data_IF_347604708181
#
_entry.id   IF_347604708181
#
_cell.length_a   1.000
_cell.length_b   1.000
_cell.length_c   1.000
_cell.angle_alpha   90.00
_cell.angle_beta   90.00
_cell.angle_gamma   90.00
#
_symmetry.space_group_name_H-M   'P 1'
#
loop_
_entity.id
_entity.type
_entity.pdbx_description
1 polymer ?
#
# COMPACT_ATOMS: atom_id res chain seq x y z
N UNK A 1 -0.51 -11.16 -9.16
CA UNK A 1 -1.54 -10.97 -9.90
C UNK A 1 -1.43 -9.42 -10.54
N UNK A 2 -1.09 -9.30 -11.41
CA UNK A 2 -1.00 -7.57 -12.26
C UNK A 2 -1.93 -7.74 -13.53
N UNK A 3 -2.15 -6.68 -13.77
CA UNK A 3 -2.65 -6.04 -14.77
C UNK A 3 -1.55 -4.48 -15.60
N UNK A 4 -1.29 -5.11 -16.92
CA UNK A 4 0.02 -4.15 -17.26
C UNK A 4 -0.31 -3.68 -18.90
N UNK A 5 -0.34 -2.75 -18.80
CA UNK A 5 -0.58 -2.33 -20.63
C UNK A 5 0.78 -2.64 -21.00
N UNK A 6 0.46 -2.55 -22.54
CA UNK A 6 1.68 -2.58 -23.13
C UNK A 6 1.52 -2.19 -24.71
N UNK A 7 2.55 -1.76 -25.51
CA UNK A 7 2.54 -1.55 -26.88
C UNK A 7 3.36 -2.14 -27.34
N UNK A 8 2.75 -2.70 -28.84
CA UNK A 8 3.49 -3.74 -29.56
C UNK A 8 4.32 -3.20 -30.70
N UNK A 9 5.37 -3.72 -30.79
CA UNK A 9 6.42 -3.09 -31.83
C UNK A 9 6.42 -4.23 -32.55
N UNK A 10 6.40 -4.39 -33.98
CA UNK A 10 7.21 -5.73 -34.86
C UNK A 10 8.44 -5.55 -35.47
N UNK A 11 9.31 -7.02 -35.25
CA UNK A 11 10.81 -6.92 -35.58
C UNK A 11 10.79 -8.23 -35.53
N UNK A 12 12.41 -8.72 -35.76
CA UNK A 12 12.80 -10.01 -35.36
C UNK A 12 13.58 -10.10 -34.33
N UNK A 13 12.72 -11.34 -33.17
CA UNK A 13 13.42 -11.17 -31.39
C UNK A 13 14.13 -12.81 -31.31
N UNK A 14 14.51 -13.05 -30.73
CA UNK A 14 15.25 -14.20 -30.51
C UNK A 14 14.47 -14.27 -28.81
N UNK A 15 13.46 -14.98 -28.69
CA UNK A 15 12.94 -15.22 -27.41
C UNK A 15 13.49 -15.85 -26.60
N UNK A 16 13.10 -15.74 -25.21
CA UNK A 16 13.93 -16.13 -24.04
C UNK A 16 12.87 -17.98 -24.06
N UNK A 17 14.44 -18.54 -23.45
CA UNK A 17 13.08 -19.68 -23.72
C UNK A 17 14.81 -21.08 -23.03
N UNK A 18 14.51 -22.31 -22.95
CA UNK A 18 15.45 -22.98 -22.57
C UNK A 18 16.37 -23.19 -24.22
N UNK A 19 17.69 -23.00 -23.62
CA UNK A 19 18.56 -22.80 -24.90
C UNK A 19 18.48 -24.80 -25.38
N UNK A 20 18.57 -25.52 -26.48
CA UNK A 20 19.05 -26.69 -26.95
C UNK A 20 20.29 -26.75 -27.35
N UNK A 21 20.85 -25.69 -27.66
CA UNK A 21 22.17 -25.36 -28.03
C UNK A 21 23.74 -26.17 -27.14
N UNK A 22 23.66 -27.17 -26.80
CA UNK A 22 24.18 -28.29 -26.48
C UNK A 22 26.00 -27.90 -25.83
N UNK A 23 26.24 -26.78 -26.83
CA UNK A 23 27.76 -26.54 -26.95
C UNK A 23 27.77 -24.85 -25.90
N UNK A 24 26.64 -24.45 -25.40
CA UNK A 24 26.45 -23.32 -24.93
C UNK A 24 26.98 -23.99 -23.10
N UNK A 25 26.79 -24.94 -23.26
CA UNK A 25 27.24 -25.42 -22.01
C UNK A 25 28.35 -26.06 -21.64
N UNK A 26 29.68 -25.15 -21.26
CA UNK A 26 30.54 -25.66 -20.58
C UNK A 26 31.32 -25.87 -19.04
N UNK A 27 30.07 -26.18 -18.39
CA UNK A 27 30.73 -26.58 -17.30
C UNK A 27 29.12 -27.04 -16.58
N UNK A 28 28.98 -28.05 -15.82
CA UNK A 28 28.02 -28.88 -14.80
C UNK A 28 27.19 -27.70 -14.24
N UNK A 29 25.82 -27.75 -14.32
CA UNK A 29 24.86 -26.80 -13.26
C UNK A 29 24.65 -25.60 -13.90
N UNK A 30 25.12 -25.20 -15.45
CA UNK A 30 24.61 -23.97 -15.91
C UNK A 30 23.37 -23.96 -16.60
N UNK A 31 22.61 -22.91 -16.35
CA UNK A 31 21.42 -22.61 -16.68
C UNK A 31 21.11 -22.58 -18.09
N UNK A 32 20.64 -23.68 -18.50
CA UNK A 32 20.21 -23.85 -19.65
C UNK A 32 18.46 -23.03 -20.12
N UNK A 33 19.20 -21.60 -20.09
CA UNK A 33 17.98 -20.76 -20.79
C UNK A 33 18.70 -19.52 -20.81
N UNK A 34 17.95 -18.93 -22.55
CA UNK A 34 18.51 -17.29 -22.54
C UNK A 34 17.54 -16.51 -22.05
N UNK A 35 18.03 -16.15 -21.17
CA UNK A 35 17.24 -15.08 -20.21
C UNK A 35 16.90 -13.46 -20.45
N UNK A 36 17.42 -12.68 -21.46
CA UNK A 36 17.20 -11.81 -21.69
C UNK A 36 16.84 -11.90 -23.43
N UNK A 37 15.49 -11.69 -23.65
CA UNK A 37 15.45 -11.76 -25.19
C UNK A 37 16.28 -10.35 -25.95
N UNK A 38 16.71 -10.82 -27.48
CA UNK A 38 17.49 -10.05 -28.10
C UNK A 38 16.58 -9.64 -29.39
N UNK A 39 16.96 -8.44 -29.82
CA UNK A 39 16.26 -7.66 -30.93
C UNK A 39 17.99 -7.83 -32.11
N UNK A 40 17.65 -9.01 -33.13
CA UNK A 40 17.74 -9.29 -33.98
C UNK A 40 18.45 -8.28 -35.29
N UNK A 41 17.42 -6.81 -35.12
CA UNK A 41 17.44 -5.99 -36.11
C UNK A 41 18.68 -5.02 -35.59
N UNK A 42 18.79 -4.79 -34.30
CA UNK A 42 19.65 -3.59 -33.51
C UNK A 42 21.06 -4.30 -32.91
N UNK A 43 20.93 -5.90 -32.95
CA UNK A 43 22.21 -6.52 -32.37
C UNK A 43 22.18 -5.97 -30.91
N UNK A 44 21.22 -5.73 -29.97
CA UNK A 44 21.09 -5.56 -28.76
C UNK A 44 20.21 -6.48 -27.93
N UNK A 45 20.32 -6.06 -26.70
CA UNK A 45 18.90 -6.26 -25.67
C UNK A 45 17.77 -6.07 -26.53
N UNK A 46 16.89 -6.72 -26.45
CA UNK A 46 15.45 -6.11 -26.52
C UNK A 46 14.97 -5.80 -25.16
N UNK A 47 14.13 -4.85 -25.67
CA UNK A 47 13.88 -4.23 -24.09
C UNK A 47 12.38 -4.83 -24.08
N UNK A 48 11.82 -5.96 -24.32
CA UNK A 48 10.28 -6.29 -24.17
C UNK A 48 10.14 -7.06 -22.80
N UNK A 49 8.92 -6.69 -22.57
CA UNK A 49 8.26 -7.42 -21.16
C UNK A 49 7.92 -8.91 -21.62
N UNK A 50 7.47 -8.73 -22.64
CA UNK A 50 6.99 -10.19 -22.99
C UNK A 50 7.13 -10.12 -24.52
N UNK A 51 8.00 -10.76 -25.47
CA UNK A 51 7.78 -11.16 -27.10
C UNK A 51 8.02 -12.58 -27.91
N UNK A 52 7.38 -12.11 -28.77
CA UNK A 52 7.57 -13.72 -29.91
C UNK A 52 8.74 -13.31 -30.61
N UNK A 53 8.80 -14.26 -31.99
CA UNK A 53 9.83 -14.08 -32.73
C UNK A 53 9.79 -12.61 -33.56
N UNK A 54 8.72 -12.24 -33.52
CA UNK A 54 8.08 -11.40 -34.55
C UNK A 54 7.43 -10.21 -33.84
N UNK A 55 7.09 -10.27 -32.60
CA UNK A 55 6.61 -8.99 -31.72
C UNK A 55 7.35 -9.07 -30.49
N UNK A 56 7.19 -7.68 -30.32
CA UNK A 56 8.05 -7.21 -28.76
C UNK A 56 7.00 -6.10 -28.44
N UNK A 57 6.46 -6.75 -27.00
CA UNK A 57 5.57 -5.89 -26.30
C UNK A 57 6.58 -5.23 -24.92
N UNK A 58 6.25 -3.94 -25.12
CA UNK A 58 6.98 -2.87 -24.05
C UNK A 58 6.03 -2.51 -23.45
N UNK A 59 6.59 -2.32 -21.90
CA UNK A 59 5.98 -1.73 -20.75
C UNK A 59 5.22 -0.29 -21.69
N UNK A 60 3.89 -0.39 -21.47
CA UNK A 60 2.95 0.95 -21.55
C UNK A 60 2.24 1.71 -20.04
N UNK A 61 2.40 3.20 -20.06
CA UNK A 61 1.29 3.37 -18.94
C UNK A 61 0.01 2.89 -18.92
N UNK A 62 -0.81 2.41 -17.78
CA UNK A 62 -2.13 2.60 -17.63
C UNK A 62 -2.62 3.93 -17.45
N UNK A 63 -3.61 3.88 -17.83
CA UNK A 63 -4.63 5.32 -17.68
C UNK A 63 -4.96 5.69 -16.20
N UNK A 64 -5.19 6.88 -15.63
CA UNK A 64 -5.32 6.79 -14.44
C UNK A 64 -6.98 6.86 -13.99
N UNK A 65 -7.50 7.22 -14.83
CA UNK A 65 -8.75 7.21 -14.86
C UNK A 65 -9.51 6.51 -15.15
N UNK A 66 -9.31 4.99 -15.47
CA UNK A 66 -9.98 3.42 -15.94
C UNK A 66 -9.90 2.88 -14.81
N UNK A 67 -10.94 2.56 -14.13
CA UNK A 67 -10.68 1.09 -13.65
C UNK A 67 -10.67 -0.04 -14.03
N UNK A 68 -9.68 -0.56 -13.63
CA UNK A 68 -9.53 -2.35 -13.99
C UNK A 68 -9.51 -3.33 -12.83
N UNK A 69 -9.94 -4.52 -13.49
CA UNK A 69 -10.38 -5.30 -12.31
C UNK A 69 -9.82 -6.86 -12.62
N UNK A 70 -10.18 -7.54 -11.64
CA UNK A 70 -9.76 -9.25 -11.70
C UNK A 70 -10.69 -10.14 -11.16
N UNK A 71 -11.20 -10.86 -11.94
CA UNK A 71 -11.93 -12.02 -10.99
C UNK A 71 -11.70 -13.23 -10.87
N UNK A 72 -11.11 -13.85 -9.87
CA UNK A 72 -10.54 -15.26 -10.26
C UNK A 72 -11.59 -15.98 -9.59
N UNK A 73 -11.66 -17.47 -9.72
CA UNK A 73 -12.10 -18.29 -9.04
C UNK A 73 -11.25 -19.51 -8.96
N UNK A 74 -11.35 -19.56 -7.73
CA UNK A 74 -10.04 -20.63 -6.87
C UNK A 74 -10.65 -21.77 -6.33
N UNK A 75 -10.49 -22.81 -6.55
CA UNK A 75 -10.62 -23.80 -5.57
C UNK A 75 -9.41 -24.41 -4.32
N UNK A 76 -7.78 -24.01 -4.82
CA UNK A 76 -7.18 -23.67 -3.58
C UNK A 76 -7.65 -21.97 -2.87
N UNK A 77 -8.41 -22.23 -1.82
CA UNK A 77 -8.75 -21.25 -0.98
C UNK A 77 -7.40 -20.10 -0.88
N UNK A 78 -7.61 -18.85 -1.15
CA UNK A 78 -6.86 -17.77 -0.80
C UNK A 78 -7.25 -17.28 0.96
N UNK A 79 -6.37 -17.32 1.36
CA UNK A 79 -6.59 -16.68 2.92
C UNK A 79 -5.86 -15.70 3.34
N UNK A 80 -5.66 -15.22 4.76
CA UNK A 80 -4.71 -13.95 5.15
C UNK A 80 -5.06 -12.46 4.72
N UNK A 81 -4.03 -11.96 4.33
CA UNK A 81 -4.37 -10.66 3.55
C UNK A 81 -3.40 -10.77 2.20
N UNK A 82 -3.59 -9.45 1.14
CA UNK A 82 -3.02 -9.14 0.12
C UNK A 82 -2.91 -7.61 0.28
N UNK A 83 -1.80 -7.84 -0.41
CA UNK A 83 -1.08 -6.29 -0.80
C UNK A 83 -1.05 -5.81 -2.48
N UNK A 84 -1.17 -4.47 -2.52
CA UNK A 84 -1.65 -4.43 -3.67
C UNK A 84 -0.89 -2.55 -4.50
N UNK A 85 -0.85 -2.44 -4.97
CA UNK A 85 -0.54 -1.35 -6.69
C UNK A 85 -2.12 -0.57 -6.57
N UNK A 86 -2.86 -0.43 -5.88
CA UNK A 86 -4.50 0.12 -6.96
C UNK A 86 -4.63 1.35 -5.72
N UNK A 87 -5.41 1.94 -6.33
CA UNK A 87 -6.06 3.09 -5.47
C UNK A 87 -7.56 2.98 -5.73
N UNK A 88 -8.67 3.48 -5.09
CA UNK A 88 -9.48 3.52 -4.83
C UNK A 88 -10.30 2.08 -4.57
N UNK A 89 -9.65 1.12 -4.56
CA UNK A 89 -9.84 -0.33 -4.62
C UNK A 89 -10.97 -0.73 -3.74
N UNK A 90 -11.70 -1.61 -4.59
CA UNK A 90 -12.88 -2.45 -3.99
C UNK A 90 -12.47 -3.86 -4.40
N UNK A 91 -13.03 -4.71 -3.59
CA UNK A 91 -13.13 -5.93 -3.60
C UNK A 91 -14.76 -6.58 -3.12
N UNK A 92 -14.76 -7.91 -3.87
CA UNK A 92 -15.86 -8.66 -3.28
C UNK A 92 -15.48 -10.19 -3.40
N UNK A 93 -15.55 -10.51 -2.28
CA UNK A 93 -15.03 -11.84 -2.11
C UNK A 93 -16.24 -13.17 -1.87
N UNK A 94 -16.57 -13.97 -2.24
CA UNK A 94 -17.88 -14.92 -2.14
C UNK A 94 -17.07 -16.33 -2.51
N UNK A 95 -18.11 -17.35 -1.74
CA UNK A 95 -18.02 -18.61 -2.12
C UNK A 95 -19.51 -19.21 -2.85
N UNK A 96 -18.34 -19.40 -3.98
CA UNK A 96 -19.42 -19.80 -5.47
C UNK A 96 -20.08 -21.37 -4.98
N UNK A 97 -21.06 -21.82 -5.45
CA UNK A 97 -22.35 -23.21 -5.44
C UNK A 97 -21.07 -24.30 -5.25
N UNK A 98 -20.12 -24.04 -5.89
CA UNK A 98 -19.21 -25.96 -5.99
C UNK A 98 -18.13 -25.88 -4.81
N UNK A 99 -18.42 -24.51 -3.74
CA UNK A 99 -17.27 -24.63 -2.69
C UNK A 99 -16.21 -23.59 -3.04
N UNK A 100 -15.85 -23.63 -4.09
CA UNK A 100 -14.56 -22.51 -4.78
C UNK A 100 -14.75 -21.15 -4.16
N UNK A 101 -13.81 -20.42 -3.92
CA UNK A 101 -13.46 -19.40 -3.69
C UNK A 101 -13.99 -18.41 -4.64
N UNK A 102 -14.70 -17.04 -4.70
CA UNK A 102 -14.37 -16.44 -5.78
C UNK A 102 -13.95 -15.05 -5.52
N UNK A 103 -12.82 -14.37 -6.07
CA UNK A 103 -12.27 -13.10 -5.92
C UNK A 103 -12.06 -12.23 -6.74
N UNK A 104 -12.84 -11.04 -6.55
CA UNK A 104 -12.88 -9.82 -7.50
C UNK A 104 -12.29 -8.74 -6.72
N UNK A 105 -11.41 -8.07 -7.38
CA UNK A 105 -10.59 -7.33 -7.06
C UNK A 105 -10.45 -5.95 -8.32
N UNK A 106 -10.98 -4.59 -8.04
CA UNK A 106 -11.33 -3.34 -8.98
C UNK A 106 -10.65 -2.39 -8.70
N UNK A 107 -10.16 -1.29 -8.84
CA UNK A 107 -9.51 -0.11 -9.12
C UNK A 107 -8.78 0.63 -9.64
N UNK A 108 -8.24 1.65 -9.50
CA UNK A 108 -7.92 2.57 -10.75
C UNK A 108 -5.88 1.90 -10.43
N UNK A 109 -5.21 2.42 -11.49
CA UNK A 109 -3.50 2.27 -11.57
C UNK A 109 -2.94 3.33 -10.62
N UNK A 110 -2.26 3.04 -9.90
CA UNK A 110 -1.31 4.10 -8.94
C UNK A 110 -0.32 4.65 -9.68
N UNK A 111 0.22 6.08 -9.35
CA UNK A 111 1.70 5.93 -9.94
C UNK A 111 2.42 5.91 -8.82
N UNK A 112 3.46 4.50 -9.03
CA UNK A 112 4.71 4.24 -8.14
C UNK A 112 6.12 4.77 -7.91
N UNK A 113 6.47 5.64 -7.48
CA UNK A 113 7.62 5.92 -7.46
C UNK A 113 8.38 5.01 -7.52
N UNK A 114 9.53 4.63 -7.97
CA UNK A 114 10.51 3.65 -8.23
C UNK A 114 12.27 4.18 -8.48
N UNK A 115 13.09 3.42 -7.16
CA UNK A 115 14.28 3.62 -6.78
C UNK A 115 15.22 2.85 -7.98
N UNK A 116 15.78 3.28 -8.69
CA UNK A 116 16.89 2.80 -9.38
C UNK A 116 18.04 4.15 -9.12
N UNK A 117 19.74 3.12 -8.61
CA UNK A 117 20.59 3.76 -8.93
C UNK A 117 21.92 3.17 -9.14
N UNK A 118 22.94 3.88 -9.92
CA UNK A 118 24.11 2.69 -9.83
C UNK A 118 25.22 4.07 -9.51
N UNK A 119 26.43 3.80 -8.91
CA UNK A 119 27.05 4.65 -8.15
C UNK A 119 28.31 3.85 -8.39
N UNK A 120 29.69 4.07 -9.15
CA UNK A 120 30.92 3.64 -8.79
C UNK A 120 31.45 3.28 -7.43
N UNK A 121 31.92 2.13 -6.96
CA UNK A 121 32.44 1.36 -4.98
C UNK A 121 33.36 3.12 -4.95
N UNK A 122 34.13 3.82 -5.74
CA UNK A 122 34.73 5.36 -5.50
C UNK A 122 33.41 6.08 -4.76
N UNK A 123 32.92 6.45 -5.22
CA UNK A 123 31.71 7.28 -5.47
C UNK A 123 30.58 7.01 -4.70
N UNK A 124 30.41 5.99 -4.13
CA UNK A 124 29.22 6.03 -3.07
C UNK A 124 28.85 6.94 -2.44
N UNK A 125 27.33 7.40 -2.64
CA UNK A 125 27.30 8.35 -1.83
C UNK A 125 27.20 8.48 -0.01
N UNK A 126 27.66 9.51 0.84
CA UNK A 126 28.03 8.91 2.07
C UNK A 126 27.01 8.45 2.69
N UNK A 127 25.70 8.65 2.81
CA UNK A 127 24.32 7.45 3.33
C UNK A 127 24.68 6.44 3.12
N UNK A 128 24.90 5.68 1.90
CA UNK A 128 24.57 4.31 1.51
C UNK A 128 26.20 3.83 1.95
N UNK A 129 27.12 4.33 1.91
CA UNK A 129 28.07 3.78 2.51
C UNK A 129 28.23 3.89 4.04
N UNK A 130 27.83 4.76 4.80
CA UNK A 130 27.44 4.43 6.13
C UNK A 130 26.40 3.63 6.47
N UNK A 131 25.34 3.56 5.87
CA UNK A 131 24.63 2.31 6.05
C UNK A 131 24.95 0.72 5.67
N UNK A 132 25.83 0.57 4.82
CA UNK A 132 26.25 -0.43 4.80
C UNK A 132 28.08 -1.26 5.54
N UNK A 133 27.91 0.40 5.89
CA UNK A 133 29.31 0.06 6.98
C UNK A 133 28.78 -0.46 8.37
N UNK A 134 27.54 0.29 8.82
CA UNK A 134 27.09 -0.71 10.12
C UNK A 134 25.96 -1.56 9.89
N UNK A 135 26.31 -2.43 8.73
CA UNK A 135 25.90 -3.61 8.27
C UNK A 135 26.43 -4.47 6.96
N UNK A 136 27.74 -4.81 7.50
CA UNK A 136 28.67 -5.38 6.31
C UNK A 136 28.27 -6.53 6.00
N UNK A 137 27.07 -7.48 6.39
CA UNK A 137 26.69 -8.74 5.73
C UNK A 137 25.64 -8.61 4.67
N UNK A 138 24.59 -7.03 4.99
CA UNK A 138 24.06 -6.97 3.88
C UNK A 138 24.74 -6.50 3.42
N UNK A 139 26.35 -5.81 3.00
CA UNK A 139 26.87 -4.90 2.21
C UNK A 139 27.14 -6.17 1.25
N UNK A 140 27.15 -7.87 1.17
CA UNK A 140 27.30 -8.52 -0.02
C UNK A 140 25.95 -9.46 -0.61
N UNK A 141 24.76 -9.14 0.27
CA UNK A 141 23.61 -9.65 -0.64
C UNK A 141 22.89 -8.93 -1.81
N UNK A 142 22.86 -9.54 -2.67
CA UNK A 142 22.42 -9.17 -3.63
C UNK A 142 22.58 -10.30 -5.39
N UNK A 143 22.50 -9.85 -6.58
CA UNK A 143 22.51 -10.41 -7.70
C UNK A 143 23.83 -9.56 -8.47
N UNK A 144 25.81 -10.05 -7.89
CA UNK A 144 26.55 -10.36 -8.52
C UNK A 144 27.00 -10.07 -9.97
N UNK A 145 27.49 -9.05 -10.23
CA UNK A 145 28.11 -9.10 -11.80
C UNK A 145 29.56 -9.15 -11.83
N UNK A 146 30.42 -10.38 -13.06
CA UNK A 146 31.82 -10.07 -12.84
C UNK A 146 32.41 -10.94 -12.40
N UNK A 147 33.60 -11.76 -12.31
CA UNK A 147 34.20 -12.58 -11.70
C UNK A 147 34.64 -12.37 -10.47
N UNK A 148 34.29 -12.69 -9.38
CA UNK A 148 34.69 -12.27 -7.92
C UNK A 148 36.42 -12.43 -7.67
N UNK A 149 36.46 -11.16 -7.28
CA UNK A 149 38.15 -11.19 -6.83
C UNK A 149 38.51 -12.48 -5.62
N UNK A 150 39.44 -12.77 -5.84
CA UNK A 150 40.72 -14.11 -5.30
C UNK A 150 40.09 -13.52 -3.96
N UNK A 151 39.52 -14.36 -2.54
CA UNK A 151 39.40 -13.98 -1.50
C UNK A 151 38.37 -13.06 -1.17
N UNK A 152 37.12 -12.47 -2.35
CA UNK A 152 36.64 -11.51 -1.91
C UNK A 152 35.09 -12.11 -2.17
N UNK A 153 34.21 -12.11 -0.83
CA UNK A 153 32.62 -12.74 -1.29
C UNK A 153 31.98 -11.58 -1.60
N UNK A 154 32.60 -10.52 -2.46
CA UNK A 154 31.43 -9.56 -2.88
C UNK A 154 32.02 -9.66 -4.39
N UNK A 155 31.03 -9.07 -5.15
CA UNK A 155 30.90 -9.26 -6.70
C UNK A 155 31.83 -7.98 -6.83
N UNK A 156 32.40 -7.64 -7.92
CA UNK A 156 32.91 -6.68 -8.46
C UNK A 156 31.73 -5.52 -8.82
N UNK A 157 30.58 -6.13 -10.04
CA UNK A 157 29.67 -4.98 -9.43
C UNK A 157 28.38 -5.72 -8.60
N UNK A 158 27.33 -5.01 -8.04
CA UNK A 158 26.11 -5.50 -7.58
C UNK A 158 25.12 -4.44 -7.36
N UNK A 159 23.88 -5.55 -7.85
CA UNK A 159 22.77 -4.74 -7.58
C UNK A 159 21.75 -5.42 -6.73
N UNK A 160 21.63 -4.74 -5.86
CA UNK A 160 20.53 -4.29 -4.41
C UNK A 160 19.34 -4.46 -4.99
N UNK A 161 19.09 -5.63 -5.17
CA UNK A 161 17.51 -6.41 -6.00
C UNK A 161 16.89 -7.51 -4.46
N UNK A 162 17.27 -7.68 -3.68
CA UNK A 162 16.26 -8.20 -2.44
C UNK A 162 15.52 -7.49 -1.75
N UNK A 163 14.03 -7.80 -2.15
CA UNK A 163 13.04 -7.59 -2.32
C UNK A 163 12.46 -7.97 -1.01
N UNK A 164 12.88 -7.40 0.33
CA UNK A 164 12.33 -7.68 1.33
C UNK A 164 11.91 -6.69 2.00
N UNK A 165 10.59 -6.65 2.68
CA UNK A 165 9.51 -5.78 2.51
C UNK A 165 9.35 -5.75 4.18
N UNK A 166 9.90 -6.45 4.81
CA UNK A 166 9.95 -6.05 6.56
C UNK A 166 10.81 -4.63 7.19
N UNK A 167 10.02 -4.43 7.83
CA UNK A 167 10.69 -2.86 9.09
C UNK A 167 11.78 -2.56 9.02
N UNK A 168 12.76 -3.74 9.47
CA UNK A 168 13.95 -3.24 8.96
C UNK A 168 14.80 -2.94 8.08
N UNK A 169 14.01 -3.44 6.76
CA UNK A 169 14.47 -2.61 5.95
C UNK A 169 14.23 -1.52 4.99
N UNK A 170 13.79 -0.57 5.95
CA UNK A 170 13.49 0.65 5.64
C UNK A 170 14.97 1.66 5.82
N UNK A 171 15.32 1.62 6.93
CA UNK A 171 16.78 1.92 6.94
C UNK A 171 17.31 2.71 5.46
N UNK A 172 17.56 1.17 5.07
CA UNK A 172 18.29 1.02 3.90
C UNK A 172 17.52 1.71 2.60
N UNK A 173 16.43 1.58 2.45
CA UNK A 173 15.58 2.33 1.73
C UNK A 173 15.60 3.76 1.76
N UNK A 174 15.65 4.72 2.81
CA UNK A 174 15.51 6.16 3.22
C UNK A 174 17.57 6.30 2.84
N UNK A 175 18.14 5.27 2.48
CA UNK A 175 19.89 5.72 3.07
C UNK A 175 20.02 5.96 1.17
N UNK A 176 19.03 4.97 0.39
CA UNK A 176 18.74 5.17 -1.08
C UNK A 176 17.92 6.48 -1.70
N UNK A 177 17.43 6.69 -1.03
CA UNK A 177 16.28 8.00 -1.17
C UNK A 177 17.15 9.16 -0.99
N UNK A 178 18.09 8.97 0.21
CA UNK A 178 18.98 10.20 0.35
C UNK A 178 20.14 10.72 -0.77
N UNK A 179 20.76 9.44 -1.25
CA UNK A 179 21.67 9.59 -2.16
C UNK A 179 21.20 10.29 -3.70
N UNK A 180 19.62 9.95 -3.88
CA UNK A 180 19.31 10.61 -4.45
C UNK A 180 17.86 11.94 -4.65
N UNK A 181 18.65 12.34 -3.62
CA UNK A 181 17.97 13.94 -3.23
C UNK A 181 16.41 14.16 -2.96
N UNK A 182 16.48 12.55 -2.20
CA UNK A 182 14.68 12.72 -2.20
C UNK A 182 14.42 12.81 -3.15
N UNK A 183 14.50 12.38 -4.72
CA UNK A 183 13.78 12.63 -5.88
C UNK A 183 13.44 10.47 -6.77
N UNK A 184 12.80 10.47 -6.94
CA UNK A 184 12.49 9.59 -7.72
C UNK A 184 12.89 9.76 -9.37
N UNK A 185 13.78 8.31 -10.00
CA UNK A 185 14.06 8.88 -11.43
C UNK A 185 13.15 8.67 -12.25
N UNK A 186 11.90 7.70 -11.58
CA UNK A 186 11.03 7.09 -12.36
C UNK A 186 9.77 6.80 -11.86
N UNK A 187 8.52 6.86 -12.30
CA UNK A 187 7.30 7.03 -11.31
C UNK A 187 6.42 6.30 -12.65
N UNK A 188 6.69 4.95 -13.00
CA UNK A 188 5.44 4.18 -13.77
C UNK A 188 4.41 3.99 -12.89
N UNK A 189 3.10 4.19 -13.39
CA UNK A 189 1.97 3.72 -13.39
C UNK A 189 1.39 2.13 -13.19
N UNK A 190 1.41 1.91 -11.94
CA UNK A 190 1.00 -0.11 -12.29
C UNK A 190 -0.29 -0.01 -11.52
N UNK A 191 -0.90 -1.15 -11.68
CA UNK A 191 -1.47 -2.33 -11.16
C UNK A 191 -1.56 -3.31 -10.67
N UNK A 192 -1.21 -4.02 -9.55
CA UNK A 192 -1.17 -5.51 -8.95
C UNK A 192 -1.93 -5.52 -7.39
N UNK A 193 -2.31 -7.10 -7.31
CA UNK A 193 -2.83 -7.23 -5.98
C UNK A 193 -1.98 -8.71 -6.29
N UNK A 194 -1.34 -9.17 -4.98
CA UNK A 194 -0.20 -10.09 -4.40
C UNK A 194 -0.33 -10.33 -3.38
N UNK A 195 -0.23 -11.96 -3.34
CA UNK A 195 -0.37 -12.42 -2.01
C UNK A 195 0.78 -11.89 -0.97
N UNK A 196 0.96 -11.81 0.73
CA UNK A 196 1.66 -11.25 1.34
C UNK A 196 2.44 -12.36 2.25
N UNK A 197 3.35 -12.20 2.62
CA UNK A 197 4.03 -13.17 3.83
C UNK A 197 3.04 -13.33 4.85
N UNK A 198 1.99 -14.13 5.22
CA UNK A 198 1.66 -14.31 6.43
C UNK A 198 2.20 -13.39 7.61
N UNK A 199 1.86 -12.46 7.74
CA UNK A 199 2.47 -11.20 9.36
C UNK A 199 1.24 -12.12 10.28
N UNK A 200 2.50 -11.71 11.32
CA UNK A 200 1.85 -12.20 12.64
C UNK A 200 0.24 -12.24 13.07
N UNK A 201 0.04 -12.43 13.78
CA UNK A 201 -1.47 -13.15 13.84
C UNK A 201 -1.80 -11.94 15.33
N UNK A 202 -3.14 -11.00 14.87
CA UNK A 202 -2.81 -9.69 15.32
C UNK A 202 -4.01 -10.42 16.39
N UNK A 203 -3.68 -10.31 17.84
CA UNK A 203 -4.52 -11.03 19.05
C UNK A 203 -5.70 -12.02 18.61
N UNK A 204 -5.35 -12.89 17.77
CA UNK A 204 -6.10 -14.21 17.28
C UNK A 204 -7.07 -13.91 16.29
N UNK A 205 -7.22 -12.52 15.60
CA UNK A 205 -8.09 -12.13 14.82
C UNK A 205 -7.73 -12.09 13.19
N UNK A 206 -6.65 -12.81 12.86
CA UNK A 206 -6.01 -13.04 11.48
C UNK A 206 -5.78 -14.25 11.37
N UNK A 207 -6.48 -15.22 12.42
CA UNK A 207 -6.71 -17.05 12.46
C UNK A 207 -7.26 -17.33 11.30
N UNK A 208 -7.99 -16.45 10.57
CA UNK A 208 -9.41 -17.02 10.04
C UNK A 208 -8.34 -17.87 8.25
N UNK A 209 -8.07 -18.99 8.11
CA UNK A 209 -7.04 -19.97 7.74
C UNK A 209 -7.79 -20.48 6.36
N UNK A 210 -9.08 -20.04 6.41
CA UNK A 210 -10.88 -20.28 5.47
C UNK A 210 -10.23 -19.30 4.87
N UNK A 211 -10.57 -18.19 4.70
CA UNK A 211 -10.72 -16.97 3.95
C UNK A 211 -9.76 -15.69 3.92
N UNK A 212 -10.40 -15.12 2.93
CA UNK A 212 -9.53 -13.61 3.23
C UNK A 212 -9.97 -12.86 4.51
N UNK A 213 -8.44 -12.34 4.79
CA UNK A 213 -9.13 -10.93 6.01
C UNK A 213 -9.12 -9.46 5.39
N UNK A 214 -8.47 -9.44 4.54
CA UNK A 214 -8.07 -8.08 4.16
C UNK A 214 -7.18 -7.90 2.86
N UNK A 215 -6.97 -6.37 2.50
CA UNK A 215 -6.12 -5.83 1.49
C UNK A 215 -5.73 -4.85 1.97
N UNK A 216 -4.20 -4.22 1.69
CA UNK A 216 -3.62 -2.87 1.86
C UNK A 216 -3.10 -2.60 0.83
N UNK A 217 -3.80 -1.77 -0.14
CA UNK A 217 -3.00 -0.96 -1.36
C UNK A 217 -2.39 -0.02 -1.22
N UNK A 218 -0.87 0.23 -1.84
CA UNK A 218 -0.25 1.87 -1.72
C UNK A 218 0.43 2.02 -3.00
N UNK A 219 0.65 3.54 -3.48
CA UNK A 219 1.24 4.04 -4.45
C UNK A 219 2.44 4.50 -3.66
N UNK A 220 3.06 4.33 -2.31
CA UNK A 220 4.70 4.31 -2.04
C UNK A 220 5.70 2.84 -2.35
N UNK A 221 6.97 3.42 -2.75
CA UNK A 221 7.76 2.89 -3.36
C UNK A 221 8.03 2.04 -2.25
N UNK A 222 8.30 2.08 -1.12
CA UNK A 222 8.43 0.74 -0.14
C UNK A 222 7.35 0.89 1.11
N UNK A 223 7.25 -0.19 1.30
CA UNK A 223 6.09 -0.68 2.15
C UNK A 223 6.23 -1.92 2.87
N UNK A 224 5.67 -2.29 4.08
CA UNK A 224 5.54 -3.36 5.53
C UNK A 224 4.74 -4.40 4.49
N UNK A 225 5.50 -5.68 3.85
CA UNK A 225 4.52 -6.45 3.31
C UNK A 225 3.97 -7.24 4.15
N UNK A 226 2.96 -6.70 4.88
CA UNK A 226 1.73 -7.53 5.74
C UNK A 226 0.55 -6.95 5.97
N UNK A 227 -0.59 -7.55 7.14
CA UNK A 227 -1.09 -6.58 7.64
C UNK A 227 -0.92 -5.31 8.20
N UNK A 228 -2.00 -4.58 8.54
CA UNK A 228 -1.10 -3.54 9.32
C UNK A 228 -1.18 -4.07 11.30
N UNK A 229 -0.31 -3.40 11.97
CA UNK A 229 0.16 -3.81 13.31
C UNK A 229 -1.15 -3.14 14.15
N UNK A 230 -1.60 -3.99 15.20
CA UNK A 230 -2.51 -3.18 16.03
C UNK A 230 -1.06 -3.00 16.76
N UNK A 231 -1.82 -1.83 17.18
CA UNK A 231 -1.02 -0.76 18.38
C UNK A 231 -2.33 -0.48 19.38
N UNK A 232 -1.51 -1.53 20.55
CA UNK A 232 -2.55 -1.98 21.74
C UNK A 232 -2.84 0.10 22.42
N UNK A 233 -1.03 0.54 22.62
CA UNK A 233 -1.57 1.78 23.16
C UNK A 233 -2.02 2.57 22.71
N UNK A 234 -1.96 2.74 21.54
CA UNK A 234 -2.58 3.45 20.61
C UNK A 234 -4.02 3.42 20.48
N UNK A 235 -4.76 2.41 20.48
CA UNK A 235 -5.73 1.58 19.74
C UNK A 235 -5.63 1.85 18.41
N UNK A 236 -4.63 1.94 17.64
CA UNK A 236 -4.66 1.67 15.95
C UNK A 236 -4.11 0.87 15.36
N UNK A 237 -4.46 0.21 14.34
CA UNK A 237 -3.82 -0.23 12.71
C UNK A 237 -2.81 0.66 12.53
N UNK A 238 -1.42 0.58 12.48
CA UNK A 238 -0.36 0.89 11.94
C UNK A 238 0.43 0.30 11.16
N UNK A 239 0.54 1.12 9.93
CA UNK A 239 0.80 0.61 8.30
C UNK A 239 2.31 1.62 8.24
N UNK A 240 3.29 1.13 7.81
CA UNK A 240 4.43 1.71 7.62
C UNK A 240 5.06 1.75 6.01
N UNK A 241 4.95 2.92 5.63
CA UNK A 241 5.16 3.40 3.79
C UNK A 241 6.53 3.80 3.97
N UNK A 242 7.12 4.13 2.85
CA UNK A 242 8.35 5.15 2.60
C UNK A 242 8.31 4.88 0.67
N UNK A 243 8.68 6.33 0.65
CA UNK A 243 9.27 6.97 -0.85
C UNK A 243 9.87 8.06 -0.94
N UNK A 244 10.26 8.29 -1.93
CA UNK A 244 10.80 9.49 -2.37
C UNK A 244 10.10 10.64 -2.43
N UNK A 245 10.37 11.80 -1.86
CA UNK A 245 9.51 12.91 -1.57
C UNK A 245 9.13 13.39 -2.97
N UNK A 246 9.79 13.62 -3.79
CA UNK A 246 9.48 14.40 -5.30
C UNK A 246 9.76 13.15 -6.22
N UNK A 247 9.02 13.17 -7.55
CA UNK A 247 8.39 12.56 -8.64
C UNK A 247 9.34 13.00 -9.86
N UNK A 248 9.75 12.18 -10.39
CA UNK A 248 10.68 12.63 -11.54
C UNK A 248 10.82 14.04 -12.23
N UNK A 249 9.53 14.55 -12.61
CA UNK A 249 9.17 15.85 -12.81
C UNK A 249 9.65 17.14 -11.35
N UNK A 250 9.79 16.49 -10.40
CA UNK A 250 10.13 17.21 -9.21
C UNK A 250 8.83 17.47 -8.58
N UNK A 251 8.00 17.28 -8.97
CA UNK A 251 6.30 17.71 -8.33
C UNK A 251 6.41 17.26 -6.85
N UNK A 252 6.31 17.51 -6.03
CA UNK A 252 5.90 16.65 -4.63
C UNK A 252 5.21 15.17 -4.55
N UNK A 253 5.37 14.19 -4.11
CA UNK A 253 4.90 12.86 -4.26
C UNK A 253 3.84 13.22 -3.49
N UNK A 254 2.41 12.36 -3.77
CA UNK A 254 1.31 12.00 -2.85
C UNK A 254 0.81 10.68 -2.63
N UNK A 255 1.12 10.81 -1.44
CA UNK A 255 0.76 9.11 -0.85
C UNK A 255 -0.67 8.81 -0.92
N UNK A 256 -1.07 7.33 -1.19
CA UNK A 256 -2.52 7.14 -1.09
C UNK A 256 -1.96 5.70 -0.71
N UNK A 257 -3.05 5.22 0.58
CA UNK A 257 -3.08 4.06 1.68
C UNK A 257 -4.64 3.40 1.08
N UNK A 258 -4.50 2.38 0.83
CA UNK A 258 -6.36 1.45 1.00
C UNK A 258 -6.21 0.49 1.95
N UNK A 259 -7.38 0.17 2.67
CA UNK A 259 -7.82 -0.74 3.83
C UNK A 259 -8.77 -1.35 3.49
N UNK A 260 -8.54 -2.29 3.20
CA UNK A 260 -9.89 -3.21 2.79
C UNK A 260 -9.86 -4.20 3.66
N UNK A 261 -10.49 -4.44 5.00
CA UNK A 261 -10.49 -5.29 5.68
C UNK A 261 -12.06 -5.82 6.08
N UNK A 262 -12.13 -6.86 6.36
CA UNK A 262 -13.57 -7.86 7.05
C UNK A 262 -13.80 -6.98 7.92
N UNK A 263 -15.22 -7.05 8.37
CA UNK A 263 -15.71 -6.39 9.08
C UNK A 263 -15.93 -6.83 10.39
N UNK A 264 -15.76 -8.04 10.76
CA UNK A 264 -16.00 -9.24 11.72
C UNK A 264 -14.09 -8.76 12.03
N UNK A 265 -13.16 -9.12 11.14
CA UNK A 265 -11.62 -8.73 11.66
C UNK A 265 -11.81 -7.61 12.35
N UNK A 266 -12.11 -6.50 11.34
CA UNK A 266 -11.78 -5.02 12.43
C UNK A 266 -12.75 -5.06 13.49
N UNK A 267 -13.74 -5.80 13.85
CA UNK A 267 -14.31 -5.89 15.46
C UNK A 267 -13.35 -6.66 16.19
N UNK A 268 -13.15 -7.60 15.79
CA UNK A 268 -12.29 -8.43 16.26
C UNK A 268 -10.93 -7.87 17.15
N UNK A 269 -10.15 -7.11 15.85
CA UNK A 269 -9.39 -6.64 16.44
C UNK A 269 -9.46 -5.44 17.87
N UNK A 270 -10.31 -4.74 17.70
CA UNK A 270 -11.14 -3.40 18.14
C UNK A 270 -12.14 -4.06 19.45
N UNK A 271 -13.08 -4.95 19.90
CA UNK A 271 -13.47 -5.48 20.64
C UNK A 271 -15.19 -4.89 20.04
N UNK A 272 -14.97 -4.88 19.41
CA UNK A 272 -16.83 -4.27 19.03
C UNK A 272 -17.70 -4.98 18.75
N UNK A 273 -19.21 -4.82 19.41
CA UNK A 273 -20.20 -5.63 19.21
C UNK A 273 -21.19 -5.63 17.89
N UNK A 274 -21.46 -4.39 17.33
CA UNK A 274 -22.02 -4.50 16.12
C UNK A 274 -22.52 -3.27 15.53
N UNK A 275 -22.41 -1.99 16.36
CA UNK A 275 -22.74 -0.51 15.96
C UNK A 275 -21.91 -0.45 14.60
N UNK A 276 -22.23 1.09 14.17
CA UNK A 276 -20.79 1.66 12.83
C UNK A 276 -19.59 2.13 13.25
N UNK A 277 -18.61 1.62 12.48
CA UNK A 277 -17.13 2.11 12.87
C UNK A 277 -17.10 3.39 11.89
N UNK A 278 -16.70 4.35 12.39
CA UNK A 278 -16.09 5.31 12.54
C UNK A 278 -14.66 4.92 12.60
N UNK A 279 -13.74 5.96 11.92
CA UNK A 279 -12.77 6.08 11.59
C UNK A 279 -11.90 7.16 11.43
N UNK A 280 -10.86 7.54 12.29
CA UNK A 280 -9.72 8.52 11.91
C UNK A 280 -8.78 8.17 11.72
N UNK A 281 -8.14 8.84 10.29
CA UNK A 281 -6.56 8.22 10.06
C UNK A 281 -6.07 9.30 10.56
N UNK A 282 -4.47 9.06 11.02
CA UNK A 282 -3.87 10.06 11.02
C UNK A 282 -2.47 9.90 10.59
N UNK A 283 -1.53 10.47 9.94
CA UNK A 283 -0.19 10.18 9.20
C UNK A 283 0.26 10.64 10.21
N UNK A 284 1.38 9.69 10.86
CA UNK A 284 2.55 10.50 11.49
C UNK A 284 3.92 10.32 10.72
N UNK A 285 4.49 11.58 10.21
CA UNK A 285 5.91 11.62 9.84
C UNK A 285 7.25 11.07 10.83
N UNK A 286 8.13 10.69 10.17
CA UNK A 286 9.47 10.52 10.59
C UNK A 286 10.25 11.54 12.09
N UNK A 287 9.41 12.66 12.16
CA UNK A 287 9.55 13.55 13.24
C UNK A 287 8.69 13.62 14.56
N UNK A 288 7.23 12.70 14.46
CA UNK A 288 6.35 12.37 14.32
C UNK A 288 5.07 13.29 14.09
N UNK A 289 5.55 14.29 13.53
CA UNK A 289 4.46 15.39 13.03
C UNK A 289 3.23 14.88 12.55
N UNK A 290 2.27 15.00 12.64
CA UNK A 290 0.70 14.04 12.14
C UNK A 290 0.80 14.97 10.74
N UNK A 291 0.24 14.74 9.55
CA UNK A 291 -0.18 15.16 8.45
C UNK A 291 -1.87 15.03 8.54
N UNK A 292 -2.41 16.10 7.39
CA UNK A 292 -4.21 15.59 7.82
C UNK A 292 -3.66 15.29 5.89
N UNK A 293 -4.79 14.01 5.76
CA UNK A 293 -4.79 13.80 4.76
C UNK A 293 -6.48 13.59 4.21
N UNK A 294 -7.08 13.58 2.79
CA UNK A 294 -8.26 12.97 2.76
C UNK A 294 -8.76 11.39 2.59
N UNK A 295 -9.78 11.48 3.70
CA UNK A 295 -9.98 10.21 4.46
C UNK A 295 -11.48 9.88 3.62
N UNK A 296 -11.60 9.33 3.17
CA UNK A 296 -12.74 8.23 2.94
C UNK A 296 -13.22 6.87 3.69
N UNK A 297 -14.21 6.53 4.47
CA UNK A 297 -14.73 5.52 5.23
C UNK A 297 -16.30 5.07 4.78
N UNK A 298 -16.23 3.27 4.78
CA UNK A 298 -17.09 3.20 4.60
C UNK A 298 -17.17 1.53 4.98
N UNK A 299 -18.51 1.39 5.23
CA UNK A 299 -18.67 -0.20 5.06
C UNK A 299 -19.52 -0.51 4.49
N UNK A 300 -19.90 -1.67 3.67
CA UNK A 300 -20.12 -2.50 2.82
C UNK A 300 -20.25 -3.75 2.88
N UNK A 301 -21.51 -4.68 2.56
CA UNK A 301 -21.21 -6.31 2.07
C UNK A 301 -20.34 -6.93 3.32
N UNK A 302 -20.61 -6.82 4.48
CA UNK A 302 -19.18 -7.29 5.60
C UNK A 302 -17.92 -6.72 5.23
N UNK A 303 -17.45 -5.69 4.63
CA UNK A 303 -15.91 -5.03 4.78
C UNK A 303 -16.37 -3.48 5.13
N UNK A 304 -15.43 -2.93 5.40
CA UNK A 304 -14.29 -1.74 6.11
C UNK A 304 -13.72 -1.67 4.87
N UNK A 305 -14.02 -0.19 4.16
CA UNK A 305 -13.14 0.08 2.99
C UNK A 305 -12.92 1.51 3.89
N UNK A 306 -11.92 2.08 3.57
CA UNK A 306 -10.47 3.34 3.99
C UNK A 306 -10.05 3.67 2.60
N UNK A 307 -9.97 5.13 2.69
CA UNK A 307 -8.83 5.25 1.52
C UNK A 307 -8.35 6.52 2.50
N UNK A 308 -7.00 6.49 2.46
CA UNK A 308 -6.16 8.07 3.08
C UNK A 308 -5.03 8.40 1.44
N UNK A 309 -5.68 9.89 1.63
CA UNK A 309 -4.51 10.43 0.20
C UNK A 309 -4.60 11.37 0.32
N UNK A 310 -3.18 11.79 -0.11
CA UNK A 310 -2.88 13.32 -0.23
C UNK A 310 -1.53 13.79 0.81
N UNK A 311 -1.46 12.76 1.62
CA UNK A 311 -0.04 12.80 2.05
C UNK A 311 1.15 13.16 1.55
N UNK A 312 2.11 13.26 1.81
CA UNK A 312 3.88 13.85 1.10
C UNK A 312 4.94 13.33 2.35
N UNK A 313 6.02 12.52 2.04
CA UNK A 313 6.85 12.01 2.84
C UNK A 313 7.95 10.89 2.47
N UNK A 314 9.32 11.03 3.34
CA UNK A 314 10.12 9.84 2.95
C UNK A 314 10.02 8.63 3.90
N UNK A 315 9.15 8.86 5.09
CA UNK A 315 8.50 7.47 5.60
C UNK A 315 8.01 8.11 6.74
N UNK A 316 6.93 7.05 7.04
CA UNK A 316 5.22 7.83 7.67
C UNK A 316 4.59 6.60 8.13
N UNK A 317 4.12 6.55 9.27
CA UNK A 317 3.49 5.25 9.98
C UNK A 317 1.80 6.00 9.82
N UNK A 318 1.05 5.15 8.74
CA UNK A 318 -0.26 5.28 8.69
C UNK A 318 -0.90 4.67 9.72
N UNK A 319 -1.55 5.74 10.35
CA UNK A 319 -2.18 5.14 11.55
C UNK A 319 -3.91 5.26 11.76
N UNK A 320 -4.66 4.16 11.95
CA UNK A 320 -6.17 4.38 11.42
C UNK A 320 -6.30 3.64 12.63
N UNK A 321 -7.67 4.71 13.62
CA UNK A 321 -7.81 4.34 14.44
C UNK A 321 -9.41 3.91 13.91
N UNK A 322 -10.22 3.23 14.08
CA UNK A 322 -11.28 2.68 14.62
C UNK A 322 -12.12 2.83 15.63
N UNK A 323 -13.33 3.74 15.80
CA UNK A 323 -14.25 3.86 16.82
C UNK A 323 -15.43 3.69 16.36
N UNK A 324 -16.36 2.92 17.41
CA UNK A 324 -17.36 2.52 17.40
C UNK A 324 -18.98 3.33 18.08
N UNK A 325 -19.57 3.91 17.17
CA UNK A 325 -20.46 5.20 17.71
C UNK A 325 -21.36 4.30 18.64
N UNK A 326 -21.48 4.19 19.54
CA UNK A 326 -22.57 3.81 20.66
C UNK A 326 -23.94 3.93 20.40
N UNK A 327 -24.24 2.23 20.26
CA UNK A 327 -26.05 2.07 19.87
C UNK A 327 -26.04 2.84 21.24
N UNK A 328 -27.02 3.79 21.77
CA UNK A 328 -27.64 3.91 22.78
C UNK A 328 -28.20 2.99 23.31
N UNK A 329 -28.17 2.28 24.42
CA UNK A 329 -28.75 1.37 25.06
C UNK A 329 -30.43 1.31 25.04
N UNK A 330 -30.65 -0.06 24.64
CA UNK A 330 -31.85 -0.52 24.57
C UNK A 330 -32.51 -0.10 25.48
N UNK A 331 -32.85 0.30 26.66
CA UNK A 331 -33.82 0.26 28.02
C UNK A 331 -35.21 -0.82 27.21
N UNK A 332 -35.12 -1.72 27.75
CA UNK A 332 -36.25 -2.51 28.13
C UNK A 332 -37.65 -2.05 28.28
N UNK A 333 -38.53 -1.92 27.23
CA UNK A 333 -40.04 -2.63 27.47
C UNK A 333 -40.89 -1.30 27.88
N UNK A 334 -41.97 -0.30 27.20
CA UNK A 334 -43.48 0.02 27.15
C UNK A 334 -43.90 -0.52 25.73
N UNK A 335 -45.05 -1.05 26.09
CA UNK A 335 -46.04 -1.10 24.64
C UNK A 335 -46.28 -0.08 24.39
N UNK A 336 -46.42 -0.38 22.83
CA UNK A 336 -47.92 0.25 21.80
C UNK A 336 -48.43 1.56 22.17
N UNK A 337 -47.59 2.36 21.00
CA UNK A 337 -48.84 2.94 20.28
C UNK A 337 -48.20 3.70 19.24
N UNK A 338 -48.72 3.77 17.31
CA UNK A 338 -48.47 4.47 16.57
C UNK A 338 -48.29 5.69 16.54
N UNK A 339 -47.63 6.95 16.49
CA UNK A 339 -47.67 8.01 15.63
C UNK A 339 -46.32 8.42 15.30
N UNK A 340 -45.85 9.22 14.23
CA UNK A 340 -45.29 9.33 13.30
C UNK A 340 -45.39 11.14 13.42
N UNK A 341 -44.25 11.48 14.32
CA UNK A 341 -43.67 13.19 14.50
C UNK A 341 -42.29 13.38 14.58
N UNK A 342 -41.43 14.74 14.34
CA UNK A 342 -40.91 14.96 13.44
C UNK A 342 -39.02 15.00 13.71
N UNK A 343 -38.56 15.71 12.34
CA UNK A 343 -37.23 15.91 12.29
C UNK A 343 -36.63 17.20 13.72
N UNK A 344 -35.62 16.67 13.98
CA UNK A 344 -34.96 17.07 15.44
C UNK A 344 -34.55 18.66 14.54
N UNK A 345 -34.97 19.76 15.16
CA UNK A 345 -34.63 20.94 14.71
C UNK A 345 -32.84 21.18 15.27
N UNK A 346 -32.05 21.39 14.46
CA UNK A 346 -30.48 21.79 14.30
C UNK A 346 -30.41 23.22 15.67
N UNK A 347 -30.04 22.71 16.71
CA UNK A 347 -29.55 23.41 17.87
C UNK A 347 -28.59 24.32 17.63
N UNK A 348 -28.46 25.57 17.60
CA UNK A 348 -27.41 26.27 17.33
C UNK A 348 -26.19 26.80 18.94
N UNK A 349 -24.95 27.38 19.11
CA UNK A 349 -24.96 27.74 19.90
C UNK A 349 -24.20 29.28 19.56
N UNK A 350 -24.84 29.92 21.03
CA UNK A 350 -23.79 31.43 20.88
C UNK A 350 -23.36 31.58 22.11
N UNK A 351 -22.25 32.44 22.45
CA UNK A 351 -21.73 33.10 23.69
C UNK A 351 -22.35 34.53 23.45
N UNK A 352 -22.50 34.27 24.81
CA UNK A 352 -23.05 35.67 25.60
C UNK A 352 -22.19 36.22 26.83
N UNK A 353 -22.12 37.48 27.07
CA UNK A 353 -20.91 38.13 28.04
C UNK A 353 -21.83 39.04 28.73
N UNK A 354 -21.04 38.92 30.05
CA UNK A 354 -21.66 40.10 31.12
C UNK A 354 -20.76 40.77 32.12
N UNK A 355 -19.89 41.90 31.66
CA UNK A 355 -18.71 42.14 31.72
C UNK A 355 -17.51 40.90 31.37
N UNK A 356 -16.55 40.49 32.37
CA UNK A 356 -15.34 39.65 32.17
C UNK A 356 -15.86 38.23 32.02
N UNK A 357 -17.19 37.85 32.74
CA UNK A 357 -18.10 36.40 32.18
C UNK A 357 -18.58 36.17 31.03
N UNK A 358 -17.97 35.13 30.05
CA UNK A 358 -18.71 34.31 29.20
C UNK A 358 -19.34 33.04 29.45
N UNK A 359 -20.91 33.22 29.08
CA UNK A 359 -21.44 31.81 29.20
C UNK A 359 -21.97 31.69 27.76
N UNK A 360 -21.80 30.42 27.32
CA UNK A 360 -22.13 29.37 26.04
C UNK A 360 -23.72 28.84 26.71
N UNK A 361 -24.92 29.17 24.82
CA UNK A 361 -25.83 29.04 25.12
C UNK A 361 -26.23 28.18 23.78
N UNK A 362 -27.08 26.98 24.64
CA UNK A 362 -27.09 25.74 22.97
C UNK A 362 -28.36 25.91 23.12
N UNK A 363 -29.31 26.12 21.53
CA UNK A 363 -30.97 26.24 21.73
C UNK A 363 -30.91 26.16 20.40
N UNK A 364 -32.54 25.44 20.13
CA UNK A 364 -32.91 25.61 18.28
C UNK A 364 -33.16 27.28 18.14
N UNK A 365 -33.22 27.93 18.83
CA UNK A 365 -33.19 29.44 18.68
C UNK A 365 -32.44 30.50 19.87
N UNK A 366 -31.07 30.32 20.05
CA UNK A 366 -30.70 30.92 21.63
C UNK A 366 -30.71 32.20 21.37
N UNK A 367 -31.23 32.89 22.89
CA UNK A 367 -31.01 34.59 23.12
C UNK A 367 -30.19 34.27 24.16
N UNK A 368 -29.64 35.86 24.20
CA UNK A 368 -28.72 35.44 25.76
C UNK A 368 -29.58 35.81 27.09
N UNK A 369 -29.11 35.15 28.32
CA UNK A 369 -29.86 35.41 29.12
C UNK A 369 -29.57 36.90 29.64
N UNK A 370 -30.81 37.77 30.48
CA UNK A 370 -31.24 39.11 30.77
C UNK A 370 -29.89 39.09 31.61
N UNK A 371 -29.73 40.40 31.05
CA UNK A 371 -28.07 41.18 31.18
C UNK A 371 -26.99 41.10 30.80
N UNK A 372 -26.84 39.47 29.81
CA UNK A 372 -25.42 39.14 28.94
C UNK A 372 -26.28 39.58 27.83
N UNK A 373 -24.89 40.32 26.90
CA UNK A 373 -24.94 40.41 25.18
C UNK A 373 -24.35 39.65 24.59
N UNK A 374 -24.72 39.25 23.63
CA UNK A 374 -24.41 38.61 22.64
C UNK A 374 -23.25 38.91 22.16
N UNK A 375 -22.22 38.03 22.53
CA UNK A 375 -20.27 38.14 21.77
C UNK A 375 -20.64 38.35 20.18
#
# INVERSE_FOLDING_TARGET
>A
MGIFAVSKVTGRFQITGPTTEVAAFKVLGMVSNQRVPFDQNTGTTARCAQSSATECLLAWPLPLDIDFGLSLKMHAKINGWLHGRTNNTVAEITTAADGDQVIQVSGRASIVPSVYAWFPKTDIPKQVADYYASKPEESAYGTGFGDRLAGSLVSPSLLKDYLDYRESQFPEAIAWYSALKDKAPMAPTQWSIRSTNSGSDQKGCFRNNASLSGIVATNSNFFVSGPPVYNEVENSLDYKVASPHFLPNGEVFKGTYNLLMKSSVARCIYGFTAAPVSATVSIVAADGTAQVATTVLGEKNGWLYLTASGFTFSSPTVRVKLTQAVEAAATPSASASASAKPAAAKKTSITCVKGKTSKKVTAVNPKCPTGYKKK
#
